data_IF_269587172525
#
_entry.id   IF_269587172525
#
_cell.length_a   1.000
_cell.length_b   1.000
_cell.length_c   1.000
_cell.angle_alpha   90.00
_cell.angle_beta   90.00
_cell.angle_gamma   90.00
#
_symmetry.space_group_name_H-M   'P 1'
#
loop_
_entity.id
_entity.type
_entity.pdbx_description
1 polymer ?
#
# COMPACT_ATOMS: atom_id res chain seq x y z
N UNK A 1 -50.40 7.81 54.99
CA UNK A 1 -50.32 6.53 53.73
C UNK A 1 -49.11 7.48 52.39
N UNK A 2 -47.96 6.95 52.78
CA UNK A 2 -46.90 7.44 52.40
C UNK A 2 -46.68 6.61 51.11
N UNK A 3 -46.81 6.94 49.58
CA UNK A 3 -46.01 6.79 48.64
C UNK A 3 -44.95 6.82 48.39
N UNK A 4 -43.89 5.47 48.31
CA UNK A 4 -43.00 5.53 47.52
C UNK A 4 -42.63 5.06 46.57
N UNK A 5 -42.49 6.36 45.61
CA UNK A 5 -41.84 6.43 44.28
C UNK A 5 -40.53 5.57 43.88
N UNK A 6 -40.84 4.72 43.48
CA UNK A 6 -39.52 3.60 42.85
C UNK A 6 -38.83 4.24 41.23
N UNK A 7 -37.48 5.20 41.46
CA UNK A 7 -37.03 5.38 40.77
C UNK A 7 -36.26 4.15 40.18
N UNK A 8 -36.77 4.58 38.52
CA UNK A 8 -36.18 3.60 37.77
C UNK A 8 -34.86 3.85 37.04
N UNK A 9 -33.97 3.98 37.40
CA UNK A 9 -32.82 3.43 37.02
C UNK A 9 -32.35 3.40 35.49
N UNK A 10 -32.40 4.00 34.50
CA UNK A 10 -32.21 3.71 33.21
C UNK A 10 -30.65 3.44 33.22
N UNK A 11 -30.63 1.89 33.22
CA UNK A 11 -29.28 1.84 33.42
C UNK A 11 -28.72 2.26 31.63
N UNK A 12 -27.46 3.06 31.84
CA UNK A 12 -26.53 3.75 30.66
C UNK A 12 -26.54 2.53 29.61
N UNK A 13 -27.03 3.02 28.30
CA UNK A 13 -26.41 1.87 27.14
C UNK A 13 -25.19 1.79 26.96
N UNK A 14 -24.63 0.41 27.13
CA UNK A 14 -23.32 -0.34 27.23
C UNK A 14 -22.65 0.31 26.03
N UNK A 15 -21.90 1.08 26.26
CA UNK A 15 -21.04 1.78 25.18
C UNK A 15 -20.16 0.33 24.53
N UNK A 16 -20.68 0.60 23.03
CA UNK A 16 -20.37 -0.38 22.07
C UNK A 16 -18.84 -0.41 22.32
N UNK A 17 -17.96 -1.66 22.92
CA UNK A 17 -16.56 -2.10 22.84
C UNK A 17 -15.92 -1.86 21.17
N UNK A 18 -15.14 -1.35 21.06
CA UNK A 18 -14.27 -1.24 20.32
C UNK A 18 -14.45 -2.67 18.83
N UNK A 19 -15.02 -2.86 18.71
CA UNK A 19 -15.07 -4.05 17.33
C UNK A 19 -13.91 -4.50 16.73
N UNK A 20 -13.24 -5.58 16.66
CA UNK A 20 -12.21 -5.68 16.27
C UNK A 20 -12.86 -6.07 14.82
N UNK A 21 -11.66 -5.85 13.55
CA UNK A 21 -12.33 -6.13 12.10
C UNK A 21 -11.03 -7.60 11.38
N UNK A 22 -11.20 -8.38 11.43
CA UNK A 22 -10.60 -9.69 10.64
C UNK A 22 -11.29 -9.36 8.73
N UNK A 23 -10.36 -9.60 8.41
CA UNK A 23 -9.76 -9.46 7.01
C UNK A 23 -9.58 -11.05 6.73
N UNK A 24 -10.32 -11.47 5.52
CA UNK A 24 -10.57 -12.81 4.78
C UNK A 24 -10.05 -12.51 3.53
N UNK A 25 -9.16 -13.29 2.48
CA UNK A 25 -9.35 -12.89 1.15
C UNK A 25 -9.60 -14.39 0.66
N UNK A 26 -10.43 -14.42 -0.37
CA UNK A 26 -10.90 -15.72 -1.38
C UNK A 26 -11.15 -16.71 -0.22
N UNK A 27 -11.43 -16.68 1.04
CA UNK A 27 -11.89 -17.69 1.97
C UNK A 27 -10.91 -17.99 3.04
N UNK A 28 -10.18 -17.44 3.00
CA UNK A 28 -8.41 -17.27 3.57
C UNK A 28 -8.39 -15.89 4.77
N UNK A 29 -8.73 -16.42 6.52
CA UNK A 29 -8.47 -15.31 7.09
C UNK A 29 -7.24 -14.84 6.76
N UNK A 30 -6.70 -13.77 6.78
CA UNK A 30 -5.57 -12.96 6.40
C UNK A 30 -5.09 -11.70 7.61
N UNK A 31 -5.58 -11.63 8.35
CA UNK A 31 -5.41 -10.86 9.38
C UNK A 31 -6.34 -10.10 10.41
N UNK A 32 -5.96 -9.78 11.41
CA UNK A 32 -6.81 -8.32 11.79
C UNK A 32 -6.42 -6.79 11.68
N UNK A 33 -7.05 -6.62 10.96
CA UNK A 33 -7.44 -4.82 10.53
C UNK A 33 -7.07 -3.80 11.94
N UNK A 34 -6.49 -2.78 11.60
CA UNK A 34 -6.14 -1.80 12.81
C UNK A 34 -7.57 -0.54 12.92
N UNK A 35 -7.74 -0.87 11.85
CA UNK A 35 -9.13 -0.12 10.81
C UNK A 35 -9.34 -0.69 9.45
N UNK A 36 -10.56 0.06 9.33
CA UNK A 36 -11.21 -0.46 8.21
C UNK A 36 -12.54 1.08 7.94
N UNK A 37 -12.35 1.46 7.12
CA UNK A 37 -13.25 2.94 6.51
C UNK A 37 -13.47 2.58 4.89
N UNK A 38 -14.98 3.33 4.77
CA UNK A 38 -15.43 3.59 3.15
C UNK A 38 -16.11 2.27 2.84
N UNK A 39 -15.64 1.67 1.62
CA UNK A 39 -16.28 0.76 0.61
C UNK A 39 -17.89 0.70 0.55
N UNK A 40 -18.74 1.77 1.08
CA UNK A 40 -20.23 1.84 1.02
C UNK A 40 -20.28 2.63 -0.29
N UNK A 41 -21.75 2.28 -0.71
CA UNK A 41 -22.34 2.60 -1.99
C UNK A 41 -23.02 4.10 -1.51
N UNK A 42 -22.48 5.19 -2.13
CA UNK A 42 -22.76 6.69 -2.35
C UNK A 42 -23.06 6.79 -3.49
N UNK A 43 -24.63 7.87 -3.65
CA UNK A 43 -25.16 8.35 -4.56
C UNK A 43 -24.73 9.54 -5.10
N UNK A 44 -24.59 9.70 -6.14
CA UNK A 44 -23.98 11.33 -7.01
C UNK A 44 -25.26 12.04 -6.91
N UNK A 45 -25.34 13.48 -6.26
CA UNK A 45 -26.70 14.16 -6.31
C UNK A 45 -25.89 15.32 -7.10
N UNK A 46 -26.72 15.39 -8.08
CA UNK A 46 -26.92 16.73 -9.61
C UNK A 46 -28.14 17.64 -9.04
N UNK A 47 -27.69 19.13 -8.93
CA UNK A 47 -28.25 19.83 -8.38
C UNK A 47 -28.94 21.06 -9.92
N UNK A 48 -30.50 20.68 -10.03
CA UNK A 48 -31.02 22.29 -11.31
C UNK A 48 -31.58 23.02 -10.65
N UNK A 49 -31.21 24.35 -11.34
CA UNK A 49 -31.97 25.01 -10.49
C UNK A 49 -33.40 25.49 -11.89
N UNK A 50 -34.57 25.18 -11.75
CA UNK A 50 -35.70 25.23 -12.79
C UNK A 50 -36.21 26.40 -12.14
N UNK A 51 -36.60 27.50 -12.98
CA UNK A 51 -37.23 28.75 -12.61
C UNK A 51 -37.36 29.16 -11.24
N UNK A 52 -36.90 28.63 -10.32
CA UNK A 52 -36.84 28.47 -8.97
C UNK A 52 -35.88 29.10 -8.32
N UNK A 53 -35.40 29.61 -7.03
CA UNK A 53 -34.05 30.39 -6.77
C UNK A 53 -33.64 28.79 -5.57
N UNK A 54 -34.89 27.60 -5.80
CA UNK A 54 -34.25 26.75 -4.73
C UNK A 54 -33.90 25.43 -6.02
N UNK A 55 -32.53 25.15 -5.63
CA UNK A 55 -32.27 24.32 -6.14
C UNK A 55 -32.79 22.82 -6.50
N UNK A 56 -33.58 22.24 -6.92
CA UNK A 56 -33.98 20.43 -6.69
C UNK A 56 -32.70 19.74 -6.99
N UNK A 57 -32.77 18.70 -6.17
CA UNK A 57 -31.97 17.98 -6.19
C UNK A 57 -31.87 16.82 -6.72
N UNK A 58 -31.50 15.66 -7.32
CA UNK A 58 -31.25 14.47 -8.11
C UNK A 58 -30.35 13.76 -7.99
N UNK A 59 -31.05 12.15 -7.35
CA UNK A 59 -29.77 11.29 -7.27
C UNK A 59 -29.89 10.77 -8.91
N UNK A 60 -28.60 11.14 -9.54
CA UNK A 60 -28.40 10.47 -10.54
C UNK A 60 -27.30 9.32 -10.84
N UNK A 61 -26.85 9.16 -9.85
CA UNK A 61 -25.97 7.43 -10.15
C UNK A 61 -25.36 6.99 -8.73
N UNK A 62 -24.70 6.00 -8.63
CA UNK A 62 -24.22 5.28 -7.59
C UNK A 62 -23.22 4.77 -7.46
N UNK A 63 -21.73 4.93 -6.79
CA UNK A 63 -20.83 4.15 -7.28
C UNK A 63 -20.33 3.55 -5.22
N UNK A 64 -19.32 2.54 -5.39
CA UNK A 64 -18.60 2.57 -4.29
C UNK A 64 -17.53 3.49 -3.81
N UNK A 65 -17.72 3.95 -2.52
CA UNK A 65 -16.32 4.50 -1.89
C UNK A 65 -15.22 3.29 -1.84
N UNK A 66 -14.03 4.24 -1.96
CA UNK A 66 -12.86 3.33 -1.93
C UNK A 66 -12.88 2.83 -0.21
N UNK A 67 -12.33 1.70 -0.28
CA UNK A 67 -12.10 0.73 1.10
C UNK A 67 -11.08 0.80 1.21
N UNK A 68 -11.05 1.85 2.49
CA UNK A 68 -8.94 1.91 3.56
C UNK A 68 -9.26 1.21 4.21
N UNK A 69 -8.21 0.16 4.09
CA UNK A 69 -7.65 -1.15 5.56
C UNK A 69 -6.55 -0.91 6.10
N UNK A 70 -6.37 -0.62 7.38
CA UNK A 70 -5.12 -0.56 7.73
C UNK A 70 -4.55 -2.05 8.69
N UNK A 71 -3.48 -2.87 8.25
CA UNK A 71 -2.99 -4.07 9.13
C UNK A 71 -1.87 -3.82 9.37
N UNK A 72 -1.21 -4.88 10.40
CA UNK A 72 0.34 -4.87 10.69
C UNK A 72 0.85 -5.48 9.47
N UNK A 73 2.67 -5.70 9.75
CA UNK A 73 3.13 -6.29 8.80
C UNK A 73 2.95 -8.00 9.17
N UNK A 74 2.40 -8.62 10.54
CA UNK A 74 2.08 -9.55 10.93
C UNK A 74 1.00 -10.21 9.59
N UNK A 75 0.49 -9.63 8.98
CA UNK A 75 -0.36 -10.17 8.35
C UNK A 75 -0.14 -11.58 7.49
N UNK A 76 -0.99 -11.97 6.89
CA UNK A 76 -0.41 -13.56 6.73
C UNK A 76 -0.52 -13.37 5.22
N UNK A 77 0.69 -13.91 4.08
CA UNK A 77 1.54 -14.15 2.47
C UNK A 77 0.23 -13.58 1.69
N UNK A 78 -1.25 -13.95 1.67
CA UNK A 78 -2.25 -13.43 0.55
C UNK A 78 -2.16 -12.31 0.70
N UNK A 79 -1.58 -11.74 1.86
CA UNK A 79 -1.74 -9.84 1.40
C UNK A 79 -0.44 -9.57 0.48
N UNK A 80 0.59 -10.28 0.91
CA UNK A 80 2.18 -9.85 0.80
C UNK A 80 1.97 -10.49 -1.49
N UNK A 81 1.08 -11.26 -1.25
CA UNK A 81 1.36 -11.82 -2.60
C UNK A 81 0.35 -11.11 -3.65
N UNK A 82 -0.44 -10.35 -2.77
CA UNK A 82 -1.42 -10.05 -3.73
C UNK A 82 -0.98 -7.88 -4.35
N UNK A 83 -0.44 -7.92 -3.32
CA UNK A 83 0.48 -6.53 -3.44
C UNK A 83 1.40 -6.79 -4.50
N UNK A 84 2.16 -8.14 -4.10
CA UNK A 84 3.43 -8.06 -5.27
C UNK A 84 2.84 -8.50 -6.82
N UNK A 85 1.87 -9.20 -6.63
CA UNK A 85 0.96 -9.44 -7.53
C UNK A 85 0.70 -8.06 -8.84
N UNK A 86 0.16 -7.40 -7.62
CA UNK A 86 -0.33 -6.00 -8.27
C UNK A 86 0.96 -4.89 -8.61
N UNK A 87 2.04 -4.86 -8.30
CA UNK A 87 2.95 -4.40 -8.47
C UNK A 87 4.15 -4.90 -9.47
N UNK A 88 3.63 -6.17 -9.81
CA UNK A 88 3.90 -6.04 -11.61
C UNK A 88 3.26 -6.92 -12.36
N UNK A 89 2.38 -5.55 -12.45
CA UNK A 89 0.89 -5.76 -13.10
C UNK A 89 0.16 -6.48 -13.59
N UNK A 90 0.58 -7.77 -12.67
CA UNK A 90 -0.53 -8.70 -12.61
C UNK A 90 -1.68 -8.73 -11.46
N UNK A 91 -2.30 -7.27 -11.49
CA UNK A 91 -3.58 -6.97 -10.02
C UNK A 91 -4.14 -8.15 -10.31
N UNK A 92 -4.68 -8.59 -10.00
CA UNK A 92 -6.25 -9.72 -9.47
C UNK A 92 -7.51 -9.05 -8.99
N UNK A 93 -8.38 -8.87 -9.37
CA UNK A 93 -9.45 -8.62 -8.52
C UNK A 93 -9.77 -9.79 -7.64
N UNK A 94 -9.72 -9.29 -6.41
CA UNK A 94 -9.65 -10.35 -5.04
C UNK A 94 -11.04 -10.31 -4.77
N UNK A 95 -11.70 -11.58 -4.09
CA UNK A 95 -13.10 -11.60 -3.49
C UNK A 95 -12.60 -11.46 -1.96
N UNK A 96 -13.31 -10.83 -1.17
CA UNK A 96 -12.57 -10.79 0.02
C UNK A 96 -13.65 -10.30 1.14
N UNK A 97 -13.86 -10.63 2.06
CA UNK A 97 -14.61 -10.02 3.36
C UNK A 97 -14.10 -9.51 4.66
N UNK A 98 -14.89 -8.87 5.34
CA UNK A 98 -14.63 -8.22 6.52
C UNK A 98 -15.50 -8.35 8.01
N UNK A 99 -15.00 -9.18 8.19
CA UNK A 99 -15.81 -9.52 9.86
C UNK A 99 -15.68 -8.59 11.30
N UNK A 100 -16.94 -8.49 11.85
CA UNK A 100 -16.51 -7.38 12.66
C UNK A 100 -16.95 -8.27 14.07
N UNK A 101 -15.87 -8.49 14.74
CA UNK A 101 -16.27 -9.36 15.92
C UNK A 101 -16.29 -8.44 17.18
N UNK A 102 -17.07 -8.89 18.00
CA UNK A 102 -17.11 -8.64 19.54
C UNK A 102 -15.87 -8.57 20.41
N UNK A 103 -15.80 -8.41 21.35
CA UNK A 103 -14.81 -8.72 22.68
C UNK A 103 -14.81 -10.36 22.91
N UNK A 104 -15.49 -10.68 22.95
CA UNK A 104 -16.04 -12.07 23.30
C UNK A 104 -15.72 -12.59 22.65
N UNK A 105 -15.41 -12.81 21.32
CA UNK A 105 -15.17 -13.93 20.00
C UNK A 105 -16.88 -13.59 19.24
N UNK A 106 -17.75 -13.12 20.03
CA UNK A 106 -19.09 -13.76 18.87
C UNK A 106 -18.71 -12.61 17.73
N UNK A 107 -19.26 -13.21 16.54
CA UNK A 107 -19.43 -12.25 15.07
C UNK A 107 -20.64 -11.32 15.48
N UNK A 108 -20.35 -9.76 15.04
CA UNK A 108 -21.37 -8.59 14.75
C UNK A 108 -22.19 -8.46 13.78
N UNK A 109 -21.22 -8.89 12.41
CA UNK A 109 -21.63 -8.90 11.31
C UNK A 109 -20.54 -9.02 10.29
N UNK A 110 -20.92 -9.24 8.98
CA UNK A 110 -19.96 -9.73 8.15
C UNK A 110 -20.14 -8.43 6.77
N UNK A 111 -19.36 -8.35 6.02
CA UNK A 111 -19.74 -7.92 4.68
C UNK A 111 -18.78 -8.68 3.98
N UNK A 112 -19.02 -9.00 2.68
CA UNK A 112 -18.60 -9.27 1.61
C UNK A 112 -17.83 -8.38 0.64
N UNK A 113 -16.73 -8.05 -0.40
CA UNK A 113 -16.28 -6.95 -0.99
C UNK A 113 -15.84 -7.93 -2.41
N UNK A 114 -16.09 -7.64 -3.43
CA UNK A 114 -14.77 -7.98 -4.55
C UNK A 114 -13.67 -6.49 -5.25
N UNK A 115 -12.80 -6.98 -5.02
CA UNK A 115 -12.10 -5.46 -5.10
C UNK A 115 -10.79 -5.20 -6.27
N UNK A 116 -10.31 -4.37 -6.78
CA UNK A 116 -9.00 -4.03 -7.26
C UNK A 116 -7.93 -3.30 -6.03
N UNK A 117 -6.69 -3.41 -5.42
CA UNK A 117 -5.98 -2.75 -4.79
C UNK A 117 -5.34 -1.25 -6.06
N UNK A 118 -5.72 -0.32 -5.56
CA UNK A 118 -5.68 0.92 -6.17
C UNK A 118 -4.09 1.54 -5.45
N UNK A 119 -3.96 1.38 -3.85
CA UNK A 119 -2.80 2.07 -3.75
C UNK A 119 -2.28 1.22 -2.20
N UNK A 120 -0.97 1.04 -2.20
CA UNK A 120 -0.40 1.00 -1.47
C UNK A 120 0.72 1.88 0.02
N UNK A 121 0.31 2.49 0.73
CA UNK A 121 0.97 2.81 1.82
C UNK A 121 1.99 2.92 2.86
N UNK A 122 3.07 2.40 2.47
CA UNK A 122 3.74 2.23 3.59
C UNK A 122 4.12 3.45 4.73
N UNK A 123 4.27 3.44 5.95
CA UNK A 123 4.16 4.44 7.20
C UNK A 123 5.99 5.02 6.94
N UNK A 124 5.57 5.83 7.38
CA UNK A 124 7.49 6.44 7.68
C UNK A 124 8.12 5.69 8.47
N UNK A 125 8.82 5.01 8.16
CA UNK A 125 10.26 4.37 8.97
C UNK A 125 11.28 5.33 9.73
N UNK A 126 11.57 5.22 10.97
CA UNK A 126 12.38 6.29 11.79
C UNK A 126 13.00 5.15 12.57
N UNK A 127 14.55 5.26 12.84
CA UNK A 127 15.29 4.21 13.80
C UNK A 127 14.76 5.25 15.47
N UNK A 128 13.93 6.29 15.37
CA UNK A 128 13.82 6.70 16.70
C UNK A 128 12.44 6.88 17.27
N UNK A 129 12.03 5.95 15.95
CA UNK A 129 10.23 6.03 16.49
C UNK A 129 9.87 4.90 17.20
N UNK A 130 9.31 4.13 17.71
CA UNK A 130 8.32 3.15 18.13
C UNK A 130 7.02 2.45 17.73
N UNK A 131 6.58 3.45 16.69
CA UNK A 131 5.38 3.39 16.33
C UNK A 131 5.23 1.73 15.92
N UNK A 132 4.00 1.56 15.30
CA UNK A 132 3.34 0.09 14.86
C UNK A 132 3.91 0.68 13.06
N UNK A 133 4.28 -0.43 12.20
CA UNK A 133 4.58 -0.70 10.91
C UNK A 133 3.16 -1.04 10.74
N UNK A 134 2.16 -0.04 10.35
CA UNK A 134 0.73 -0.38 9.48
C UNK A 134 0.68 -0.03 7.87
N UNK A 135 0.67 -0.81 7.65
CA UNK A 135 0.40 -0.80 5.86
C UNK A 135 -1.45 -0.10 6.03
N UNK A 136 -0.99 0.64 4.86
CA UNK A 136 -2.35 1.09 4.65
C UNK A 136 -2.92 0.93 3.27
N UNK A 137 -3.86 -0.07 2.74
CA UNK A 137 -4.44 -0.69 1.34
C UNK A 137 -5.63 0.43 1.15
N UNK A 138 -5.65 0.60 -0.25
CA UNK A 138 -6.81 1.30 -0.38
C UNK A 138 -7.47 0.58 -1.87
N UNK A 139 -8.57 0.11 -1.66
CA UNK A 139 -9.43 -0.90 -2.75
C UNK A 139 -10.39 -0.15 -3.50
N UNK A 140 -10.59 -0.46 -4.56
CA UNK A 140 -11.57 -0.13 -4.99
C UNK A 140 -12.64 -1.03 -5.67
N UNK A 141 -13.42 -1.50 -4.69
CA UNK A 141 -14.86 -2.02 -4.47
C UNK A 141 -15.83 -2.13 -5.76
N UNK A 142 -15.95 -3.41 -6.46
CA UNK A 142 -17.23 -3.22 -7.10
C UNK A 142 -18.25 -3.56 -6.42
N UNK A 143 -18.60 -4.14 -5.19
CA UNK A 143 -19.36 -4.80 -4.51
C UNK A 143 -18.96 -4.69 -2.99
N UNK A 144 -19.79 -4.22 -2.09
CA UNK A 144 -19.41 -4.52 -0.38
C UNK A 144 -21.12 -4.77 -0.35
N UNK A 145 -21.32 -5.93 0.01
CA UNK A 145 -22.64 -6.10 0.31
C UNK A 145 -22.53 -7.14 2.02
N UNK A 146 -23.77 -6.63 2.94
CA UNK A 146 -24.13 -7.52 3.65
C UNK A 146 -23.70 -9.25 3.67
N UNK A 147 -22.99 -10.13 4.47
CA UNK A 147 -22.78 -11.53 4.02
C UNK A 147 -22.95 -12.36 5.26
N UNK A 148 -23.77 -13.03 5.47
CA UNK A 148 -23.85 -14.42 6.46
C UNK A 148 -22.66 -15.26 6.32
N UNK A 149 -21.25 -15.32 5.64
CA UNK A 149 -19.84 -16.01 5.58
C UNK A 149 -19.33 -15.09 6.64
N UNK A 150 -19.15 -15.16 7.40
CA UNK A 150 -18.22 -14.42 8.62
C UNK A 150 -17.21 -15.54 9.01
N UNK A 151 -15.65 -14.79 8.46
CA UNK A 151 -14.56 -15.52 9.77
C UNK A 151 -14.97 -15.33 10.83
N UNK A 152 -14.27 -16.74 11.82
CA UNK A 152 -14.27 -17.07 12.88
C UNK A 152 -13.75 -16.13 13.71
N UNK A 153 -13.95 -15.56 14.55
CA UNK A 153 -13.58 -14.05 15.15
C UNK A 153 -12.60 -15.17 16.81
N UNK A 154 -12.98 -16.13 17.13
CA UNK A 154 -12.57 -16.26 17.94
C UNK A 154 -11.11 -16.99 18.19
N UNK A 155 -11.13 -17.36 16.69
CA UNK A 155 -9.80 -18.15 15.87
C UNK A 155 -8.21 -17.01 15.95
N UNK A 156 -8.91 -16.39 15.65
CA UNK A 156 -7.78 -15.19 15.23
C UNK A 156 -7.17 -14.43 16.51
N UNK A 157 -7.97 -14.13 17.46
CA UNK A 157 -7.54 -13.82 18.82
C UNK A 157 -6.76 -14.39 19.57
N UNK A 158 -6.29 -15.43 19.40
CA UNK A 158 -5.58 -16.19 20.18
C UNK A 158 -3.99 -16.55 19.64
N UNK A 159 -3.95 -15.75 18.29
CA UNK A 159 -2.84 -16.59 17.20
C UNK A 159 -1.70 -15.55 16.68
N UNK A 160 -2.28 -14.22 16.90
CA UNK A 160 -1.66 -13.09 16.36
C UNK A 160 -0.79 -12.23 17.80
N UNK A 161 0.19 -12.67 17.39
CA UNK A 161 1.55 -11.91 18.08
C UNK A 161 1.80 -10.58 17.51
N UNK A 162 1.28 -9.62 18.20
CA UNK A 162 1.73 -8.22 17.98
C UNK A 162 3.05 -8.42 17.52
N UNK A 163 3.26 -7.82 16.27
CA UNK A 163 4.70 -7.76 16.05
C UNK A 163 4.40 -6.30 15.88
N UNK A 164 5.25 -5.73 16.85
CA UNK A 164 5.96 -4.69 16.53
C UNK A 164 6.93 -4.48 15.69
N UNK A 165 7.05 -3.17 14.48
CA UNK A 165 8.40 -3.27 14.04
C UNK A 165 9.27 -2.53 15.21
N UNK A 166 10.35 -3.39 14.70
CA UNK A 166 11.36 -3.47 16.22
C UNK A 166 12.56 -1.86 15.35
N UNK A 167 12.20 -2.23 13.68
CA UNK A 167 13.27 -1.17 13.24
C UNK A 167 12.94 -1.12 12.00
N UNK A 168 14.31 -0.86 10.81
CA UNK A 168 14.23 -1.19 9.57
C UNK A 168 15.48 -0.95 9.17
N UNK A 169 15.97 -2.08 8.13
CA UNK A 169 17.72 -1.29 7.78
C UNK A 169 17.24 -1.06 5.98
N UNK A 170 17.91 -0.23 5.29
CA UNK A 170 18.23 0.27 4.15
C UNK A 170 19.17 -0.19 3.61
N UNK A 171 18.97 -0.81 2.29
CA UNK A 171 20.26 -1.43 1.95
C UNK A 171 20.51 -1.13 0.34
N UNK A 172 21.52 -0.88 -0.26
CA UNK A 172 21.91 -0.59 -1.53
C UNK A 172 22.96 -0.63 -2.16
N UNK A 173 23.32 -1.45 -2.92
CA UNK A 173 24.44 -2.02 -3.52
C UNK A 173 25.49 -1.24 -3.84
N UNK A 174 26.68 -1.16 -3.15
CA UNK A 174 27.86 -0.81 -3.46
C UNK A 174 27.84 0.35 -2.59
N UNK A 175 26.93 1.20 -1.67
CA UNK A 175 26.72 2.33 -1.27
C UNK A 175 26.65 1.97 0.75
N UNK A 176 27.37 2.44 1.47
CA UNK A 176 27.18 1.89 2.87
C UNK A 176 25.67 3.30 3.36
N UNK A 177 24.87 2.43 3.48
CA UNK A 177 23.70 2.76 3.60
C UNK A 177 23.36 2.52 5.24
N UNK A 178 24.42 2.26 6.13
CA UNK A 178 24.22 2.03 7.49
C UNK A 178 23.66 3.40 8.36
N UNK A 179 23.56 4.61 7.20
CA UNK A 179 23.89 6.34 8.24
C UNK A 179 22.08 6.74 7.65
N UNK A 180 20.96 5.31 7.10
CA UNK A 180 19.65 6.21 6.49
C UNK A 180 19.35 5.70 8.23
N UNK A 181 18.09 6.80 8.76
CA UNK A 181 17.76 7.02 9.54
C UNK A 181 16.63 7.16 9.72
N UNK A 182 15.81 7.51 8.59
CA UNK A 182 14.46 7.72 8.16
C UNK A 182 14.24 7.40 6.76
N UNK A 183 13.24 7.20 6.50
CA UNK A 183 12.55 7.07 5.12
C UNK A 183 11.20 7.43 5.47
N UNK A 184 10.85 8.46 4.81
CA UNK A 184 9.51 9.16 4.45
C UNK A 184 8.22 8.02 4.33
N UNK A 185 7.25 8.64 4.88
CA UNK A 185 6.24 7.52 4.13
C UNK A 185 5.77 8.04 2.67
N UNK A 186 5.93 6.65 1.90
CA UNK A 186 5.87 6.35 0.57
C UNK A 186 4.19 5.53 0.26
N UNK A 187 4.00 5.97 -1.04
CA UNK A 187 3.02 5.17 -1.41
C UNK A 187 2.72 4.67 -3.22
N UNK A 188 2.87 3.55 -2.84
CA UNK A 188 2.85 3.23 -4.61
C UNK A 188 1.28 2.85 -4.94
N UNK A 189 1.00 3.27 -6.01
CA UNK A 189 -0.23 3.78 -6.55
C UNK A 189 -0.70 2.80 -7.96
N UNK A 190 -1.64 2.18 -8.44
CA UNK A 190 -1.83 1.90 -9.69
C UNK A 190 -3.41 2.01 -9.87
N UNK A 191 -3.31 2.36 -11.45
CA UNK A 191 -4.31 2.82 -12.14
C UNK A 191 -4.65 1.61 -12.79
N UNK A 192 -6.11 1.70 -13.11
CA UNK A 192 -6.58 0.96 -14.43
C UNK A 192 -6.27 1.73 -15.90
N UNK A 193 -5.61 0.75 -16.72
CA UNK A 193 -5.68 1.39 -18.09
C UNK A 193 -6.58 1.40 -18.70
N UNK A 194 -7.53 2.32 -18.66
CA UNK A 194 -8.76 2.81 -19.40
C UNK A 194 -8.55 2.26 -21.11
N UNK A 195 -8.92 1.21 -21.27
CA UNK A 195 -8.66 1.77 -23.14
C UNK A 195 -9.65 2.27 -24.06
N UNK A 196 -8.74 3.72 -24.23
CA UNK A 196 -9.84 4.58 -25.22
C UNK A 196 -10.41 3.87 -26.46
N UNK A 197 -11.77 4.06 -26.57
CA UNK A 197 -12.36 4.29 -27.54
C UNK A 197 -12.40 4.13 -28.88
N UNK A 198 -11.76 3.45 -29.70
CA UNK A 198 -10.86 3.33 -31.19
C UNK A 198 -9.87 2.74 -30.94
N UNK A 199 -9.07 2.41 -30.16
CA UNK A 199 -8.10 0.85 -29.97
C UNK A 199 -7.99 -0.39 -30.37
N UNK A 200 -7.64 -1.56 -31.26
CA UNK A 200 -7.46 -2.25 -31.39
C UNK A 200 -7.79 -3.49 -30.00
N UNK A 201 -8.49 -3.91 -29.63
CA UNK A 201 -8.74 -4.81 -28.68
C UNK A 201 -7.46 -5.53 -27.81
N UNK A 202 -6.50 -5.73 -28.72
CA UNK A 202 -5.32 -6.25 -28.18
C UNK A 202 -4.44 -5.61 -27.21
N UNK A 203 -4.76 -3.38 -27.06
CA UNK A 203 -4.69 -2.64 -26.45
C UNK A 203 -5.62 -2.90 -25.26
N UNK A 204 -6.25 -3.51 -25.03
CA UNK A 204 -7.15 -3.25 -23.79
C UNK A 204 -6.58 -4.67 -22.78
N UNK A 205 -6.15 -4.86 -23.11
CA UNK A 205 -4.99 -6.41 -22.45
C UNK A 205 -3.73 -6.16 -22.07
N UNK A 206 -3.27 -4.20 -21.99
CA UNK A 206 -2.50 -3.73 -20.94
C UNK A 206 -2.90 -3.79 -19.69
N UNK A 207 -2.25 -4.76 -18.41
CA UNK A 207 -2.13 -4.63 -17.61
C UNK A 207 -2.44 -3.31 -16.36
N UNK A 208 -2.59 -2.94 -15.34
CA UNK A 208 -2.96 -1.63 -14.73
C UNK A 208 -1.39 -1.38 -15.09
N UNK A 209 -0.95 0.24 -15.06
CA UNK A 209 -0.29 1.17 -14.80
C UNK A 209 0.42 1.05 -13.48
N UNK A 210 1.54 0.80 -12.51
CA UNK A 210 2.31 1.14 -11.79
C UNK A 210 2.70 2.49 -11.85
N UNK A 211 2.28 2.88 -10.67
CA UNK A 211 3.50 4.18 -10.43
C UNK A 211 4.50 3.94 -8.95
N UNK A 212 5.52 4.28 -9.07
CA UNK A 212 6.36 3.75 -7.82
C UNK A 212 7.28 5.36 -7.21
N UNK A 213 6.85 5.74 -6.24
CA UNK A 213 6.80 7.17 -5.78
C UNK A 213 8.78 6.82 -5.84
N UNK A 214 8.63 8.37 -5.60
CA UNK A 214 10.53 8.73 -4.64
C UNK A 214 10.73 8.01 -3.24
N UNK A 215 11.39 7.96 -3.37
CA UNK A 215 11.88 7.55 -1.80
C UNK A 215 12.59 8.78 -1.21
N UNK A 216 12.21 9.33 0.14
CA UNK A 216 12.63 10.38 0.71
C UNK A 216 13.61 10.01 1.46
N UNK A 217 14.93 9.74 1.69
CA UNK A 217 15.55 9.22 3.20
C UNK A 217 16.43 11.00 3.82
N UNK A 218 17.10 10.81 5.05
CA UNK A 218 17.14 11.18 6.16
C UNK A 218 18.91 9.73 6.13
N UNK A 219 19.73 10.70 6.13
CA UNK A 219 21.23 10.34 6.25
C UNK A 219 21.85 10.98 6.86
N UNK A 220 22.63 10.23 8.02
CA UNK A 220 23.40 11.22 9.47
C UNK A 220 24.65 11.36 8.48
N UNK A 221 25.06 12.69 8.87
CA UNK A 221 26.23 13.17 8.17
C UNK A 221 27.04 12.81 8.35
N UNK A 222 28.08 11.99 9.51
CA UNK A 222 29.29 11.27 9.03
C UNK A 222 28.93 9.87 8.39
N UNK A 223 27.71 9.25 8.12
CA UNK A 223 27.75 8.48 6.90
C UNK A 223 27.19 8.80 5.57
N UNK A 224 26.93 10.20 5.15
CA UNK A 224 26.99 10.24 3.79
C UNK A 224 27.68 10.45 2.99
N UNK A 225 28.74 10.16 3.32
CA UNK A 225 29.69 10.75 1.52
C UNK A 225 29.88 9.82 0.92
N UNK A 226 29.15 8.57 0.89
CA UNK A 226 28.95 7.56 -0.44
C UNK A 226 27.51 8.08 -0.99
N UNK A 227 27.08 8.72 -0.34
CA UNK A 227 25.95 9.05 -1.13
C UNK A 227 26.56 9.83 -2.11
N UNK A 228 26.99 11.08 -1.09
CA UNK A 228 27.40 12.18 -1.95
C UNK A 228 28.23 11.82 -3.26
N UNK A 229 28.89 11.07 -2.89
CA UNK A 229 29.96 10.40 -4.21
C UNK A 229 29.16 10.15 -5.22
N UNK A 230 28.10 9.08 -4.68
CA UNK A 230 27.24 8.63 -5.96
C UNK A 230 26.78 9.73 -6.51
N UNK A 231 26.09 10.81 -6.11
CA UNK A 231 25.54 11.80 -5.96
C UNK A 231 26.48 12.86 -7.69
N UNK A 232 27.36 12.67 -7.07
CA UNK A 232 28.66 13.58 -8.14
C UNK A 232 28.61 12.65 -9.12
N UNK A 233 28.89 11.40 -9.22
CA UNK A 233 29.25 10.61 -10.13
C UNK A 233 27.91 10.14 -11.10
N UNK A 234 26.39 10.36 -10.55
CA UNK A 234 25.10 9.82 -11.59
C UNK A 234 24.79 11.52 -11.86
N UNK A 235 24.66 12.67 -10.88
CA UNK A 235 24.43 13.82 -10.86
C UNK A 235 24.91 14.38 -11.93
N UNK A 236 26.13 14.90 -11.25
CA UNK A 236 27.06 15.92 -11.58
C UNK A 236 27.54 15.76 -12.98
N UNK A 237 28.35 14.50 -13.16
CA UNK A 237 29.08 13.73 -13.68
C UNK A 237 28.24 13.05 -15.09
N UNK A 238 27.04 13.13 -15.13
CA UNK A 238 25.89 12.22 -16.07
C UNK A 238 26.53 11.14 -15.89
N UNK A 239 26.69 9.99 -15.25
CA UNK A 239 26.68 8.52 -15.20
C UNK A 239 25.50 8.10 -14.75
N UNK A 240 24.17 8.42 -15.67
CA UNK A 240 23.00 7.95 -15.03
C UNK A 240 22.40 7.26 -15.87
N UNK A 241 23.03 6.42 -16.78
CA UNK A 241 22.33 5.08 -17.37
C UNK A 241 22.21 4.00 -16.63
N UNK A 242 21.47 2.88 -16.96
CA UNK A 242 21.29 1.58 -16.32
C UNK A 242 22.05 1.03 -15.65
N UNK A 243 23.28 1.00 -16.37
CA UNK A 243 24.94 0.11 -15.21
C UNK A 243 24.90 0.99 -14.24
N UNK A 244 24.71 2.46 -13.84
CA UNK A 244 25.17 2.82 -13.15
C UNK A 244 23.90 3.35 -11.57
N UNK A 245 22.64 2.75 -12.41
CA UNK A 245 21.56 2.26 -11.48
C UNK A 245 21.91 1.49 -10.63
N UNK A 246 21.34 1.36 -9.27
CA UNK A 246 21.73 0.51 -7.97
C UNK A 246 20.43 -0.75 -8.08
N UNK A 247 20.30 -1.69 -7.10
CA UNK A 247 19.38 -2.34 -6.62
C UNK A 247 19.59 -2.27 -5.21
N UNK A 248 18.26 -2.33 -4.63
CA UNK A 248 18.17 -1.92 -3.17
C UNK A 248 16.88 -2.53 -2.08
N UNK A 249 17.15 -2.75 -1.11
CA UNK A 249 15.98 -3.42 -0.47
C UNK A 249 15.80 -1.78 0.96
N UNK A 250 14.41 -1.88 1.55
CA UNK A 250 13.97 -1.78 2.26
C UNK A 250 13.19 -2.92 3.69
N UNK A 251 14.05 -3.62 4.20
CA UNK A 251 14.08 -4.38 5.27
C UNK A 251 13.49 -4.18 6.49
N UNK A 252 12.06 -4.93 6.63
CA UNK A 252 11.52 -4.14 8.17
C UNK A 252 11.66 -5.10 8.89
N UNK A 253 12.19 -5.23 10.07
CA UNK A 253 12.30 -5.89 11.18
C UNK A 253 11.43 -6.07 12.65
N UNK A 254 11.38 -7.37 13.29
CA UNK A 254 11.18 -7.40 14.14
C UNK A 254 12.18 -6.79 15.75
N UNK A 255 11.77 -6.57 17.15
CA UNK A 255 12.15 -6.01 18.20
C UNK A 255 13.86 -7.14 18.33
N UNK A 256 13.57 -8.37 17.33
CA UNK A 256 14.71 -9.20 17.47
C UNK A 256 15.24 -9.84 16.60
N UNK A 257 15.12 -8.41 15.51
CA UNK A 257 16.26 -7.83 14.54
C UNK A 257 15.66 -8.72 13.26
N UNK A 258 14.69 -9.44 13.08
CA UNK A 258 14.09 -10.59 12.54
C UNK A 258 13.51 -9.99 11.24
N UNK A 259 13.69 -9.98 10.12
CA UNK A 259 13.07 -9.55 8.85
C UNK A 259 11.60 -10.33 8.86
N UNK A 260 10.66 -9.45 9.11
CA UNK A 260 9.16 -9.47 8.85
C UNK A 260 8.95 -9.49 7.55
N UNK A 261 9.35 -8.14 6.77
CA UNK A 261 8.75 -7.71 5.01
C UNK A 261 10.27 -7.23 4.65
N UNK A 262 10.16 -7.43 3.47
CA UNK A 262 11.27 -6.88 1.87
C UNK A 262 10.51 -5.88 1.12
N UNK A 263 10.86 -4.77 1.12
CA UNK A 263 10.67 -4.03 -0.51
C UNK A 263 11.94 -3.95 -1.08
N UNK A 264 11.79 -4.92 -2.00
CA UNK A 264 13.30 -4.31 -3.23
C UNK A 264 12.95 -3.38 -4.17
N UNK A 265 13.98 -3.20 -4.28
CA UNK A 265 13.86 -1.65 -5.02
C UNK A 265 14.96 -2.26 -6.41
N UNK A 266 14.61 -1.92 -7.59
CA UNK A 266 15.43 -1.84 -8.65
C UNK A 266 15.25 -0.93 -9.99
N UNK A 267 16.16 -1.03 -10.15
CA UNK A 267 16.52 0.26 -11.20
C UNK A 267 16.33 1.77 -10.28
N UNK A 268 17.13 1.66 -9.13
CA UNK A 268 17.54 2.84 -7.94
C UNK A 268 18.66 4.19 -8.77
N UNK A 269 17.85 5.33 -9.00
CA UNK A 269 18.88 6.35 -9.04
C UNK A 269 18.82 7.74 -7.82
N UNK A 270 19.81 7.96 -8.02
CA UNK A 270 19.94 9.67 -6.83
C UNK A 270 20.21 10.66 -7.69
N UNK A 271 18.65 11.10 -7.37
CA UNK A 271 18.31 12.58 -8.13
C UNK A 271 18.40 13.79 -7.32
N UNK A 272 18.62 13.98 -5.90
CA UNK A 272 18.79 14.73 -4.91
C UNK A 272 19.49 14.69 -3.46
N UNK A 273 20.36 15.38 -3.63
CA UNK A 273 21.57 15.49 -2.31
C UNK A 273 21.22 16.64 -1.42
N UNK A 274 21.30 17.03 -0.32
CA UNK A 274 20.95 18.39 0.51
C UNK A 274 20.92 18.41 1.93
N UNK A 275 21.70 19.23 2.02
CA UNK A 275 22.16 19.41 3.56
C UNK A 275 20.52 19.80 4.24
N UNK A 276 20.10 18.63 5.53
CA UNK A 276 18.72 19.14 6.47
C UNK A 276 19.57 19.80 7.41
N UNK A 277 19.21 20.84 7.59
CA UNK A 277 19.35 21.63 9.18
C UNK A 277 17.88 22.38 9.49
N UNK A 278 17.53 21.02 10.65
CA UNK A 278 16.56 22.04 11.42
C UNK A 278 17.16 22.65 12.60
N UNK A 279 16.80 23.94 12.55
CA UNK A 279 17.38 24.88 13.37
C UNK A 279 16.77 24.95 14.85
N UNK A 280 15.94 23.92 14.67
CA UNK A 280 14.86 23.43 16.09
C UNK A 280 15.54 22.21 16.98
N UNK A 281 16.30 22.42 18.18
CA UNK A 281 16.85 22.30 18.95
C UNK A 281 17.25 20.53 18.91
N UNK A 282 18.65 20.47 18.91
CA UNK A 282 19.64 19.32 19.32
C UNK A 282 19.19 18.28 18.29
N UNK A 283 18.74 18.94 17.00
CA UNK A 283 18.44 17.35 16.59
C UNK A 283 20.27 17.32 15.45
N UNK A 284 20.55 15.91 14.95
CA UNK A 284 21.82 16.44 14.85
C UNK A 284 21.76 16.40 13.22
N UNK A 285 22.91 17.10 12.50
CA UNK A 285 22.58 17.39 11.37
C UNK A 285 22.80 16.29 10.10
N UNK A 286 21.90 16.50 9.25
CA UNK A 286 21.69 15.23 8.25
C UNK A 286 21.36 16.00 6.91
N UNK A 287 21.45 15.05 6.03
CA UNK A 287 21.26 15.24 4.50
C UNK A 287 19.78 14.21 3.88
N UNK A 288 18.68 15.09 3.18
CA UNK A 288 18.28 14.67 3.07
C UNK A 288 18.56 14.00 1.24
N UNK A 289 18.37 12.60 1.18
CA UNK A 289 18.60 12.11 -0.29
C UNK A 289 17.15 11.86 -0.95
N UNK A 290 16.75 12.10 -2.37
CA UNK A 290 15.70 11.38 -2.60
C UNK A 290 16.41 10.60 -3.70
N UNK A 291 15.58 9.86 -4.05
CA UNK A 291 15.97 8.48 -4.72
C UNK A 291 14.82 8.32 -5.71
N UNK A 292 14.73 8.44 -7.00
CA UNK A 292 13.73 7.47 -8.22
C UNK A 292 13.78 5.85 -7.81
N UNK A 293 13.09 5.30 -7.86
CA UNK A 293 12.58 4.19 -7.91
C UNK A 293 12.01 3.24 -9.40
N UNK A 294 12.32 2.59 -10.51
CA UNK A 294 11.59 2.21 -11.44
C UNK A 294 10.82 1.10 -11.29
N UNK A 295 11.20 0.07 -10.39
CA UNK A 295 10.34 -1.55 -9.51
C UNK A 295 10.63 -1.45 -8.30
N UNK A 296 9.74 -2.08 -7.90
CA UNK A 296 9.58 -2.76 -6.27
C UNK A 296 8.89 -3.96 -5.97
N UNK A 297 9.22 -4.86 -5.57
CA UNK A 297 8.46 -6.32 -4.89
C UNK A 297 8.58 -6.54 -3.87
N UNK A 298 7.51 -6.81 -3.33
CA UNK A 298 7.30 -7.22 -1.76
C UNK A 298 6.96 -8.11 -1.38
N UNK A 299 7.92 -8.81 -0.41
CA UNK A 299 8.05 -10.17 -0.02
C UNK A 299 8.11 -10.40 1.61
N UNK A 300 7.54 -11.37 2.02
CA UNK A 300 7.40 -11.93 3.19
C UNK A 300 8.50 -12.83 3.91
N UNK A 301 9.04 -12.66 5.19
CA UNK A 301 10.37 -13.79 5.23
C UNK A 301 11.30 -14.05 4.56
N UNK A 302 11.78 -12.83 4.45
CA UNK A 302 13.10 -12.66 3.52
C UNK A 302 13.23 -13.35 1.87
N UNK A 303 12.73 -13.77 1.54
CA UNK A 303 12.64 -14.04 0.22
C UNK A 303 12.74 -13.20 -0.65
N UNK A 304 14.65 -13.00 -1.36
CA UNK A 304 14.66 -12.49 -1.99
C UNK A 304 14.17 -12.73 -3.52
N UNK A 305 13.58 -11.46 -4.22
CA UNK A 305 13.30 -11.80 -5.59
C UNK A 305 14.74 -12.22 -6.47
N UNK A 306 14.72 -13.25 -7.09
CA UNK A 306 15.61 -13.34 -8.28
C UNK A 306 15.99 -11.99 -8.90
N UNK A 307 17.50 -11.83 -9.63
CA UNK A 307 17.32 -10.66 -10.24
C UNK A 307 17.17 -10.89 -11.76
N UNK A 308 16.90 -12.00 -11.50
CA UNK A 308 16.14 -12.42 -13.73
C UNK A 308 14.34 -11.56 -13.10
N UNK A 309 13.66 -11.84 -12.03
CA UNK A 309 12.51 -11.31 -12.23
C UNK A 309 12.67 -9.90 -12.45
N UNK A 310 13.35 -8.96 -12.13
CA UNK A 310 13.17 -7.61 -13.02
C UNK A 310 13.53 -7.41 -14.07
N UNK A 311 14.32 -8.07 -14.83
CA UNK A 311 14.90 -7.88 -16.25
C UNK A 311 13.47 -8.13 -16.94
N UNK A 312 12.64 -9.03 -16.78
CA UNK A 312 11.75 -9.56 -17.57
C UNK A 312 10.06 -8.12 -17.03
N UNK A 313 10.60 -7.02 -15.88
CA UNK A 313 9.34 -5.90 -16.02
C UNK A 313 10.06 -4.88 -16.99
N UNK A 314 11.31 -4.76 -16.85
CA UNK A 314 11.73 -3.42 -17.66
C UNK A 314 12.30 -4.16 -19.36
N UNK A 315 11.85 -4.90 -19.95
CA UNK A 315 12.13 -5.39 -21.55
C UNK A 315 11.02 -4.72 -22.39
N UNK A 316 11.40 -3.92 -23.02
CA UNK A 316 10.34 -3.24 -24.20
C UNK A 316 9.57 -4.45 -25.20
N UNK A 317 8.35 -4.67 -25.02
CA UNK A 317 7.87 -5.42 -25.80
C UNK A 317 8.31 -5.71 -27.01
N UNK A 318 9.59 -6.37 -27.48
CA UNK A 318 9.82 -6.05 -29.30
C UNK A 318 8.40 -6.04 -30.16
N UNK A 319 8.07 -4.99 -30.46
CA UNK A 319 7.27 -4.73 -32.13
C UNK A 319 7.09 -6.27 -32.47
N UNK A 320 5.92 -6.67 -32.42
CA UNK A 320 6.13 -8.08 -33.70
C UNK A 320 6.01 -7.67 -34.96
N UNK A 321 7.10 -7.91 -35.89
CA UNK A 321 6.74 -7.68 -37.08
C UNK A 321 5.75 -8.04 -37.94
N UNK A 322 5.26 -6.54 -38.80
CA UNK A 322 4.01 -6.54 -39.54
C UNK A 322 3.93 -7.59 -40.85
N UNK A 323 2.87 -8.18 -40.74
CA UNK A 323 2.67 -9.73 -41.28
C UNK A 323 3.10 -8.76 -43.57
N UNK A 324 3.82 -9.74 -43.76
CA UNK A 324 4.55 -9.57 -44.69
C UNK A 324 3.36 -9.35 -46.14
N UNK A 325 3.22 -8.02 -46.47
CA UNK A 325 2.05 -7.94 -47.62
C UNK A 325 2.45 -9.02 -48.87
N UNK A 326 1.55 -10.17 -49.10
CA UNK A 326 1.76 -11.02 -50.16
C UNK A 326 1.44 -9.97 -51.50
N UNK A 327 2.36 -9.83 -52.33
CA UNK A 327 1.91 -9.00 -53.93
C UNK A 327 1.14 -10.40 -54.44
N UNK A 328 0.29 -9.73 -54.79
CA UNK A 328 -0.62 -10.34 -55.76
C UNK A 328 -0.03 -10.19 -57.12
N UNK A 329 1.08 -10.89 -57.70
CA UNK A 329 1.12 -11.34 -59.29
C UNK A 329 -0.32 -10.87 -60.05
N UNK A 330 -0.94 -10.06 -61.17
CA UNK A 330 -1.43 -9.65 -62.31
C UNK A 330 -0.81 -11.27 -62.85
#
# INVERSE_FOLDING_TARGET
MLLSAAVVSAAAPRGFLPAQFVLSLDGKTVGILASAEGGTLVGEVVSRHEESPIAKKHLVNTAHEDLEIQLGLDAERPIYDWVDATWTGNGQFRQGALTQCARDGSTLGARQFGASLSEVTFPELSVASKARGLLTLRLKPESFNPSKDAAACSKVSASQKKHWLGGFRFELDGVDSSGVTRVESFTVSTAAVTATVGQPRDAALKGNSVTFPNLKLTVAVNKAAEFEKWFVDFVVNGNSDDKHEKSGAIVLEDAAQKELARVTLGHVGIRRFSLKNDNADQTPASYAVELYVESMRLSMDGTKPSQREFATQTAPTKPRPAPALKKHKK
#
